data_IF_073505817395
#
_entry.id   IF_073505817395
#
_cell.length_a   1.000
_cell.length_b   1.000
_cell.length_c   1.000
_cell.angle_alpha   90.00
_cell.angle_beta   90.00
_cell.angle_gamma   90.00
#
_symmetry.space_group_name_H-M   'P 1'
#
loop_
_entity.id
_entity.type
_entity.pdbx_description
1 polymer ?
#
# COMPACT_ATOMS: atom_id res chain seq x y z
N UNK A 1 -0.72 -29.75 -23.86
CA UNK A 1 -0.08 -29.03 -22.97
C UNK A 1 -0.55 -27.38 -24.01
N UNK A 2 -0.52 -26.35 -23.08
CA UNK A 2 -0.88 -25.23 -23.80
C UNK A 2 0.31 -24.47 -24.64
N UNK A 3 0.36 -23.85 -25.71
CA UNK A 3 1.56 -23.58 -26.14
C UNK A 3 1.03 -21.22 -26.38
N UNK A 4 2.02 -20.65 -26.96
CA UNK A 4 1.62 -19.36 -26.70
C UNK A 4 0.67 -19.47 -28.00
N UNK A 5 0.19 -18.56 -28.71
CA UNK A 5 -1.04 -18.30 -29.78
C UNK A 5 -2.17 -19.10 -29.61
N UNK A 6 -2.24 -20.23 -28.22
CA UNK A 6 -3.56 -20.97 -28.52
C UNK A 6 -4.69 -19.99 -28.20
N UNK A 7 -5.93 -20.38 -28.68
CA UNK A 7 -7.19 -19.23 -28.18
C UNK A 7 -7.76 -20.10 -27.33
N UNK A 8 -8.20 -19.85 -25.90
CA UNK A 8 -9.54 -21.01 -25.33
C UNK A 8 -10.81 -19.53 -25.00
N UNK A 9 -11.71 -20.89 -24.52
CA UNK A 9 -13.24 -20.10 -23.87
C UNK A 9 -13.01 -20.28 -22.52
N UNK A 10 -12.77 -19.34 -21.70
CA UNK A 10 -12.23 -19.39 -19.98
C UNK A 10 -13.39 -18.87 -19.38
N UNK A 11 -14.01 -18.66 -17.88
CA UNK A 11 -14.53 -18.31 -17.02
C UNK A 11 -13.64 -18.03 -15.85
N UNK A 12 -13.49 -16.48 -15.62
CA UNK A 12 -12.57 -16.20 -14.73
C UNK A 12 -13.30 -16.22 -13.23
N UNK A 13 -12.75 -17.22 -12.43
CA UNK A 13 -13.01 -17.65 -11.36
C UNK A 13 -12.74 -16.77 -10.01
N UNK A 14 -11.45 -16.10 -9.88
CA UNK A 14 -11.08 -15.34 -8.76
C UNK A 14 -10.03 -14.52 -9.36
N UNK A 15 -9.21 -13.58 -8.28
CA UNK A 15 -9.00 -12.44 -8.61
C UNK A 15 -7.31 -12.51 -7.99
N UNK A 16 -6.04 -12.64 -8.57
CA UNK A 16 -4.86 -12.60 -7.97
C UNK A 16 -4.57 -11.03 -7.81
N UNK A 17 -3.67 -11.27 -6.60
CA UNK A 17 -2.63 -10.41 -6.19
C UNK A 17 -1.99 -9.76 -7.24
N UNK A 18 -2.16 -8.42 -7.47
CA UNK A 18 -1.49 -7.67 -8.93
C UNK A 18 -2.93 -7.29 -9.69
N UNK A 19 -4.43 -7.48 -9.12
CA UNK A 19 -4.90 -7.28 -10.33
C UNK A 19 -5.46 -7.92 -11.66
N UNK A 20 -4.73 -9.60 -11.64
CA UNK A 20 -5.14 -9.88 -13.06
C UNK A 20 -6.50 -11.01 -12.56
N UNK A 21 -7.28 -10.97 -13.26
CA UNK A 21 -8.29 -12.32 -12.97
C UNK A 21 -7.45 -13.67 -13.19
N UNK A 22 -7.96 -14.69 -12.79
CA UNK A 22 -7.48 -16.13 -12.86
C UNK A 22 -8.45 -16.91 -13.26
N UNK A 23 -8.04 -17.44 -14.40
CA UNK A 23 -9.26 -18.98 -15.12
C UNK A 23 -8.01 -20.34 -15.05
N UNK A 24 -8.92 -21.34 -14.82
CA UNK A 24 -8.47 -22.92 -15.05
C UNK A 24 -8.87 -23.19 -16.33
N UNK A 25 -7.89 -24.17 -16.41
CA UNK A 25 -8.20 -25.06 -18.27
C UNK A 25 -7.12 -26.66 -17.96
N UNK A 26 -7.32 -27.27 -17.91
CA UNK A 26 -6.66 -28.58 -17.96
C UNK A 26 -6.16 -28.52 -16.87
N UNK A 27 -6.46 -28.35 -15.35
CA UNK A 27 -5.70 -27.92 -14.68
C UNK A 27 -4.44 -26.96 -14.32
N UNK A 28 -4.60 -26.03 -15.68
CA UNK A 28 -3.45 -25.01 -15.69
C UNK A 28 -4.21 -23.58 -15.21
N UNK A 29 -3.36 -22.89 -14.63
CA UNK A 29 -3.45 -21.77 -14.18
C UNK A 29 -3.53 -20.69 -15.25
N UNK A 30 -4.42 -19.68 -15.61
CA UNK A 30 -4.86 -18.59 -16.12
C UNK A 30 -4.90 -17.52 -15.69
N UNK A 31 -3.42 -16.64 -16.05
CA UNK A 31 -3.94 -15.07 -15.63
C UNK A 31 -3.92 -14.16 -16.39
N UNK A 32 -4.93 -13.11 -16.41
CA UNK A 32 -5.66 -12.33 -17.72
C UNK A 32 -5.91 -10.98 -16.71
N UNK A 33 -5.38 -9.72 -17.14
CA UNK A 33 -5.37 -9.06 -16.87
C UNK A 33 -7.02 -8.29 -17.54
N UNK A 34 -7.19 -6.72 -17.25
CA UNK A 34 -8.40 -6.22 -17.75
C UNK A 34 -9.75 -7.23 -17.60
N UNK A 35 -9.40 -8.07 -16.44
CA UNK A 35 -11.11 -8.59 -16.56
C UNK A 35 -12.16 -8.92 -15.29
N UNK A 36 -12.93 -9.52 -14.86
CA UNK A 36 -13.31 -9.80 -13.49
C UNK A 36 -13.67 -10.46 -13.30
N UNK A 37 -14.38 -11.33 -11.87
CA UNK A 37 -14.80 -12.52 -11.50
C UNK A 37 -16.22 -12.89 -12.53
N UNK A 38 -16.26 -13.83 -12.82
CA UNK A 38 -17.90 -14.23 -13.69
C UNK A 38 -17.58 -14.16 -14.95
N UNK A 39 -16.78 -13.43 -15.61
CA UNK A 39 -16.38 -13.39 -17.31
C UNK A 39 -16.65 -14.31 -17.76
N UNK A 40 -17.29 -14.17 -18.62
CA UNK A 40 -16.63 -15.44 -19.62
C UNK A 40 -15.84 -14.61 -21.36
N UNK A 41 -14.56 -15.85 -21.43
CA UNK A 41 -13.85 -14.58 -22.27
C UNK A 41 -13.00 -15.73 -23.07
N UNK A 42 -13.52 -15.11 -24.76
CA UNK A 42 -12.15 -15.47 -25.60
C UNK A 42 -10.83 -15.22 -25.25
N UNK A 43 -9.77 -15.83 -24.83
CA UNK A 43 -8.62 -15.60 -24.56
C UNK A 43 -7.38 -15.94 -25.39
N UNK A 44 -6.37 -15.34 -25.87
CA UNK A 44 -5.10 -15.88 -26.44
C UNK A 44 -3.92 -16.02 -25.56
N UNK A 45 -3.32 -17.13 -25.30
CA UNK A 45 -2.08 -17.34 -24.48
C UNK A 45 -0.65 -16.78 -24.93
N UNK A 46 -0.22 -15.28 -24.29
CA UNK A 46 0.70 -14.90 -24.81
C UNK A 46 2.35 -15.40 -23.92
N UNK A 47 2.15 -15.88 -22.96
CA UNK A 47 3.05 -16.43 -22.08
C UNK A 47 3.07 -17.36 -21.33
N UNK A 48 4.27 -18.22 -21.23
CA UNK A 48 4.16 -19.66 -20.34
C UNK A 48 5.05 -19.28 -19.21
N UNK A 49 4.46 -19.81 -18.29
CA UNK A 49 4.82 -19.33 -16.79
C UNK A 49 6.03 -20.81 -16.11
N UNK A 50 7.25 -20.61 -15.44
CA UNK A 50 7.84 -21.61 -14.70
C UNK A 50 7.56 -23.27 -14.99
N UNK A 51 8.16 -24.09 -15.74
CA UNK A 51 7.60 -25.72 -16.26
C UNK A 51 6.20 -25.94 -16.34
N UNK A 52 5.34 -24.74 -17.17
CA UNK A 52 3.67 -25.14 -17.41
C UNK A 52 3.09 -25.21 -16.31
N UNK A 53 3.32 -24.63 -15.35
CA UNK A 53 2.41 -24.82 -14.05
C UNK A 53 1.09 -23.64 -14.62
N UNK A 54 1.28 -22.75 -14.72
CA UNK A 54 0.43 -21.29 -15.20
C UNK A 54 1.18 -20.84 -16.92
N UNK A 55 -0.15 -19.89 -17.16
CA UNK A 55 0.27 -19.09 -18.62
C UNK A 55 -0.22 -17.86 -18.13
N UNK A 56 0.27 -16.60 -18.84
CA UNK A 56 -0.64 -15.50 -19.01
C UNK A 56 -0.93 -15.75 -20.50
N UNK A 57 -2.37 -14.84 -20.10
CA UNK A 57 -2.94 -14.54 -21.73
C UNK A 57 -3.21 -13.04 -21.84
N UNK A 58 -4.13 -12.67 -23.12
CA UNK A 58 -4.75 -11.59 -23.28
C UNK A 58 -5.96 -11.39 -23.76
N UNK A 59 -6.99 -10.71 -23.07
CA UNK A 59 -8.63 -10.69 -23.60
C UNK A 59 -8.73 -10.77 -24.96
N UNK A 60 -9.04 -11.23 -26.04
CA UNK A 60 -9.38 -11.11 -27.55
C UNK A 60 -10.82 -10.61 -27.66
N UNK A 61 -11.34 -11.45 -26.64
CA UNK A 61 -13.43 -11.18 -27.19
C UNK A 61 -13.89 -11.05 -25.40
N UNK A 62 -15.00 -10.37 -24.97
CA UNK A 62 -15.50 -10.64 -24.00
C UNK A 62 -16.95 -11.73 -23.89
N UNK A 63 -17.14 -12.66 -23.92
CA UNK A 63 -18.45 -13.49 -24.36
C UNK A 63 -19.33 -12.82 -23.60
N UNK A 64 -18.98 -13.10 -22.19
CA UNK A 64 -20.51 -12.45 -21.59
C UNK A 64 -19.49 -11.55 -20.04
N UNK A 65 -20.34 -10.33 -20.37
CA UNK A 65 -19.28 -9.14 -19.13
C UNK A 65 -19.73 -9.55 -17.53
N UNK A 66 -19.22 -9.28 -17.14
CA UNK A 66 -19.56 -8.96 -15.78
C UNK A 66 -20.72 -8.07 -15.33
N UNK A 67 -21.59 -7.70 -14.33
CA UNK A 67 -22.58 -6.81 -14.41
C UNK A 67 -21.79 -5.29 -13.91
N UNK A 68 -20.57 -5.91 -13.45
CA UNK A 68 -20.05 -4.72 -12.90
C UNK A 68 -18.56 -4.04 -13.84
N UNK A 69 -18.89 -4.29 -14.95
CA UNK A 69 -18.04 -3.65 -15.79
C UNK A 69 -18.41 -2.38 -16.28
N UNK A 70 -17.30 -1.77 -16.85
CA UNK A 70 -17.74 -0.29 -17.37
C UNK A 70 -17.10 0.15 -18.24
N UNK A 71 -17.35 1.15 -18.74
CA UNK A 71 -16.40 1.92 -19.91
C UNK A 71 -15.34 2.57 -18.78
N UNK A 72 -14.20 2.56 -19.10
CA UNK A 72 -12.78 3.42 -18.49
C UNK A 72 -13.43 4.93 -18.33
N UNK A 73 -13.32 5.54 -17.61
CA UNK A 73 -13.72 7.12 -17.80
C UNK A 73 -11.98 7.94 -18.07
N UNK A 74 -11.03 7.13 -18.51
CA UNK A 74 -9.50 7.32 -18.96
C UNK A 74 -9.35 7.13 -20.20
N UNK A 75 -9.47 8.23 -21.47
CA UNK A 75 -8.92 7.67 -22.20
C UNK A 75 -7.84 6.62 -22.82
N UNK A 76 -6.79 6.71 -21.77
CA UNK A 76 -5.73 5.92 -22.11
C UNK A 76 -5.59 4.47 -20.73
N UNK A 77 -6.86 4.19 -20.78
CA UNK A 77 -7.33 2.57 -19.57
C UNK A 77 -6.47 1.35 -20.68
N UNK A 78 -6.21 0.95 -20.44
CA UNK A 78 -5.57 -0.49 -20.69
C UNK A 78 -4.34 -0.38 -21.36
N UNK A 79 -3.33 1.42 -21.64
CA UNK A 79 -2.66 0.96 -22.39
C UNK A 79 -1.58 2.04 -21.17
N UNK A 80 -2.11 3.25 -20.54
CA UNK A 80 -1.20 3.50 -19.61
C UNK A 80 -1.12 2.51 -18.74
N UNK A 81 0.02 2.46 -17.84
CA UNK A 81 0.28 1.76 -16.69
C UNK A 81 -0.35 1.86 -15.49
N UNK A 82 -0.91 3.43 -15.09
CA UNK A 82 -1.17 3.92 -13.82
C UNK A 82 -2.17 3.66 -13.45
N UNK A 83 -3.29 2.60 -14.01
CA UNK A 83 -4.47 2.42 -13.40
C UNK A 83 -4.47 0.59 -14.63
N UNK A 84 -5.19 0.04 -13.19
CA UNK A 84 -5.67 -1.60 -14.24
C UNK A 84 -7.26 -1.80 -13.32
N UNK A 85 -7.71 -1.09 -13.25
CA UNK A 85 -9.10 -1.56 -12.86
C UNK A 85 -10.26 -0.25 -13.38
N UNK A 86 -9.69 0.31 -14.09
CA UNK A 86 -10.87 1.28 -14.22
C UNK A 86 -11.96 0.92 -15.44
N UNK A 87 -12.01 -0.68 -16.19
CA UNK A 87 -12.88 -1.43 -16.59
C UNK A 87 -13.93 -2.12 -15.68
N UNK A 88 -13.43 -1.88 -14.23
CA UNK A 88 -14.58 -2.10 -13.04
C UNK A 88 -14.98 -1.15 -12.33
N UNK A 89 -16.17 -1.02 -11.70
CA UNK A 89 -17.38 -0.21 -10.91
C UNK A 89 -16.12 0.17 -9.62
N UNK A 90 -16.39 1.26 -9.44
CA UNK A 90 -14.99 1.19 -7.92
C UNK A 90 -15.78 0.84 -6.86
N UNK A 91 -16.81 0.44 -6.68
CA UNK A 91 -17.84 0.14 -5.34
C UNK A 91 -17.14 -1.55 -5.04
N UNK A 92 -16.92 -2.00 -7.19
CA UNK A 92 -16.18 -3.57 -7.00
C UNK A 92 -15.15 -3.78 -6.66
N UNK A 93 -14.54 -2.27 -7.54
CA UNK A 93 -12.86 -2.96 -6.99
C UNK A 93 -12.51 -3.02 -5.52
N UNK A 94 -13.12 -2.98 -4.79
CA UNK A 94 -13.56 -2.49 -3.46
C UNK A 94 -13.43 -3.96 -2.69
N UNK A 95 -14.45 -4.55 -3.36
CA UNK A 95 -14.67 -6.15 -2.84
C UNK A 95 -14.05 -7.10 -3.51
N UNK A 96 -13.01 -6.80 -4.94
CA UNK A 96 -11.70 -7.35 -5.21
C UNK A 96 -10.58 -7.08 -3.98
N UNK A 97 -10.48 -5.66 -3.74
CA UNK A 97 -9.79 -5.79 -2.80
C UNK A 97 -9.67 -6.36 -1.60
N UNK A 98 -10.46 -6.21 -1.30
CA UNK A 98 -11.26 -7.19 0.24
C UNK A 98 -10.62 -9.16 0.34
N UNK A 99 -11.30 -9.11 -1.16
CA UNK A 99 -10.74 -10.56 -1.52
C UNK A 99 -9.35 -11.13 -1.61
N UNK A 100 -8.94 -9.96 -1.86
CA UNK A 100 -7.20 -10.36 -1.54
C UNK A 100 -7.00 -10.22 -0.56
N UNK A 101 -7.48 -9.48 0.42
CA UNK A 101 -6.54 -9.27 1.57
C UNK A 101 -6.75 -10.56 2.02
N UNK A 102 -8.77 -10.91 2.38
CA UNK A 102 -8.86 -12.39 3.53
C UNK A 102 -8.16 -13.27 2.64
N UNK A 103 -7.62 -13.94 1.12
CA UNK A 103 -7.17 -14.67 0.62
C UNK A 103 -6.06 -14.62 0.94
N UNK A 104 -5.24 -14.03 1.45
CA UNK A 104 -4.01 -13.27 1.69
C UNK A 104 -3.99 -14.08 2.99
N UNK A 105 -4.66 -13.60 4.01
CA UNK A 105 -4.78 -13.87 5.34
C UNK A 105 -4.66 -15.70 5.59
N UNK A 106 -5.43 -15.79 5.12
CA UNK A 106 -6.15 -17.41 5.32
C UNK A 106 -4.38 -18.04 4.73
N UNK A 107 -4.21 -17.78 3.53
CA UNK A 107 -3.58 -18.65 3.00
C UNK A 107 -1.82 -18.36 3.57
N UNK A 108 -0.99 -17.30 4.31
CA UNK A 108 -0.37 -16.89 4.79
C UNK A 108 -0.14 -16.75 5.99
N UNK A 109 -1.57 -16.39 6.54
CA UNK A 109 -0.98 -16.42 8.12
C UNK A 109 -2.13 -17.16 9.04
N UNK A 110 -2.43 -18.10 8.03
CA UNK A 110 -3.56 -19.21 8.34
C UNK A 110 -4.61 -18.65 9.35
N UNK A 111 -5.06 -17.36 9.14
CA UNK A 111 -6.19 -17.11 9.75
C UNK A 111 -7.54 -17.43 9.04
N UNK A 112 -8.69 -17.16 9.29
CA UNK A 112 -9.94 -17.99 9.16
C UNK A 112 -10.35 -16.64 8.55
N UNK A 113 -10.36 -16.42 6.77
CA UNK A 113 -10.81 -15.79 6.20
C UNK A 113 -12.76 -14.72 7.38
N UNK A 114 -13.47 -16.28 7.81
CA UNK A 114 -14.90 -15.91 8.20
C UNK A 114 -15.07 -15.11 9.26
N UNK A 115 -13.90 -15.07 9.96
CA UNK A 115 -13.86 -13.99 11.08
C UNK A 115 -13.86 -12.62 10.70
N UNK A 116 -13.12 -12.37 9.40
CA UNK A 116 -13.21 -10.79 8.78
C UNK A 116 -13.78 -10.70 7.46
N UNK A 117 -15.25 -11.42 7.43
CA UNK A 117 -16.04 -10.87 6.14
C UNK A 117 -16.95 -9.74 6.40
N UNK A 118 -17.13 -9.55 7.48
CA UNK A 118 -17.54 -7.70 7.71
C UNK A 118 -16.18 -6.77 7.63
N UNK A 119 -15.07 -7.21 6.84
CA UNK A 119 -14.17 -6.09 7.15
C UNK A 119 -14.33 -5.40 5.52
N UNK A 120 -14.63 -3.89 5.11
CA UNK A 120 -15.04 -2.96 4.55
C UNK A 120 -13.71 -2.20 4.27
N UNK A 121 -13.35 -2.70 2.94
CA UNK A 121 -12.20 -1.40 2.24
C UNK A 121 -12.72 -0.17 2.09
N UNK A 122 -12.60 0.69 3.06
CA UNK A 122 -13.14 2.17 2.70
C UNK A 122 -12.76 3.03 1.99
N UNK A 123 -13.85 3.81 1.79
CA UNK A 123 -13.90 4.71 0.55
C UNK A 123 -12.84 5.79 0.84
N UNK A 124 -12.48 6.51 0.01
CA UNK A 124 -11.55 7.45 -0.34
C UNK A 124 -11.90 8.17 -1.49
N UNK A 125 -11.71 9.67 -2.08
CA UNK A 125 -11.66 10.45 -3.22
C UNK A 125 -11.46 9.26 -4.43
N UNK A 126 -12.01 8.90 -5.59
CA UNK A 126 -12.10 8.10 -6.79
C UNK A 126 -11.23 8.48 -7.98
N UNK A 127 -11.22 9.91 -7.71
CA UNK A 127 -10.55 10.78 -9.00
C UNK A 127 -9.69 12.00 -8.33
N UNK A 128 -9.15 12.49 -9.35
CA UNK A 128 -8.56 13.94 -8.76
C UNK A 128 -7.67 13.65 -7.42
N UNK A 129 -7.20 12.70 -6.93
CA UNK A 129 -6.79 12.46 -5.52
C UNK A 129 -5.62 12.52 -4.90
N UNK A 130 -4.68 12.09 -6.68
CA UNK A 130 -3.35 11.75 -6.27
C UNK A 130 -2.59 13.11 -6.35
N UNK A 131 -1.79 13.56 -5.53
CA UNK A 131 -0.89 14.62 -5.15
C UNK A 131 0.38 14.70 -5.42
N UNK A 132 0.63 13.21 -5.98
CA UNK A 132 2.03 13.29 -6.50
C UNK A 132 2.03 12.05 -7.47
N UNK A 133 2.86 12.94 -8.96
CA UNK A 133 2.86 12.15 -10.28
C UNK A 133 4.17 12.10 -10.68
N UNK A 134 5.00 11.26 -11.17
CA UNK A 134 6.02 10.93 -11.67
C UNK A 134 5.93 10.92 -13.24
N UNK A 135 6.50 12.07 -14.23
CA UNK A 135 6.21 12.32 -16.06
C UNK A 135 7.09 11.45 -16.29
N UNK A 136 7.50 11.36 -17.30
CA UNK A 136 8.60 10.26 -18.18
C UNK A 136 8.80 11.61 -19.32
N UNK A 137 10.28 12.02 -19.39
CA UNK A 137 10.37 12.52 -20.93
C UNK A 137 10.29 11.73 -22.14
N UNK A 138 9.80 11.89 -23.11
CA UNK A 138 10.65 11.74 -24.18
C UNK A 138 11.88 12.32 -24.67
N UNK A 139 12.13 11.73 -26.32
CA UNK A 139 13.91 12.12 -26.64
C UNK A 139 12.96 13.79 -27.35
N UNK A 140 11.99 13.85 -27.55
CA UNK A 140 11.31 15.13 -28.10
C UNK A 140 10.90 16.30 -27.28
N UNK A 141 11.19 16.04 -26.02
CA UNK A 141 10.78 16.93 -24.68
C UNK A 141 9.01 16.86 -24.27
N UNK A 142 8.63 15.86 -24.94
CA UNK A 142 7.02 15.49 -24.74
C UNK A 142 6.97 14.71 -23.24
N UNK A 143 6.01 14.47 -22.41
CA UNK A 143 5.66 13.79 -21.17
C UNK A 143 4.90 12.68 -21.29
N UNK A 144 4.80 11.76 -20.90
CA UNK A 144 4.04 10.68 -20.61
C UNK A 144 3.87 9.92 -19.20
N UNK A 145 3.60 8.96 -18.95
CA UNK A 145 3.19 7.84 -18.34
C UNK A 145 3.95 6.60 -18.72
N UNK A 146 4.89 5.26 -18.23
CA UNK A 146 4.98 4.48 -18.82
C UNK A 146 3.98 3.24 -19.25
N UNK A 147 3.58 3.00 -20.22
CA UNK A 147 2.97 1.62 -20.54
C UNK A 147 2.91 0.08 -19.29
N UNK A 148 1.60 0.07 -19.24
CA UNK A 148 1.65 -1.35 -18.20
C UNK A 148 2.91 -2.28 -18.33
N UNK A 149 3.22 -2.75 -17.40
CA UNK A 149 4.85 -3.62 -17.35
C UNK A 149 5.88 -3.20 -18.39
N UNK A 150 6.12 -2.06 -19.32
CA UNK A 150 7.04 -1.52 -19.98
C UNK A 150 8.11 -0.62 -19.63
N UNK A 151 9.19 0.05 -20.85
CA UNK A 151 9.58 1.41 -20.25
C UNK A 151 8.97 2.16 -21.53
N UNK A 152 8.15 1.44 -22.62
CA UNK A 152 7.84 2.59 -23.16
C UNK A 152 6.81 3.65 -22.89
N UNK A 153 6.66 5.02 -23.30
CA UNK A 153 6.15 5.69 -22.68
C UNK A 153 4.68 6.39 -23.58
N UNK A 154 3.65 6.14 -22.27
CA UNK A 154 2.19 6.73 -23.40
C UNK A 154 2.04 8.44 -23.37
N UNK A 155 2.46 9.18 -24.62
CA UNK A 155 1.89 10.75 -23.91
C UNK A 155 0.54 10.53 -23.69
N UNK A 156 0.07 11.72 -22.66
CA UNK A 156 -1.08 11.79 -22.40
C UNK A 156 -1.51 13.23 -22.40
N UNK A 157 -2.83 13.56 -22.30
CA UNK A 157 -2.81 14.92 -22.17
C UNK A 157 -3.26 16.01 -20.94
N UNK A 158 -3.82 14.41 -20.43
CA UNK A 158 -4.91 14.77 -19.11
C UNK A 158 -4.75 13.45 -18.42
N UNK A 159 -4.48 13.46 -16.99
CA UNK A 159 -4.39 11.84 -15.77
C UNK A 159 -5.82 11.98 -14.67
N UNK A 160 -6.85 11.36 -15.17
CA UNK A 160 -8.02 11.48 -14.55
C UNK A 160 -8.00 11.20 -12.76
N UNK A 161 -6.89 10.98 -12.18
CA UNK A 161 -6.39 10.01 -11.05
C UNK A 161 -5.61 11.56 -10.39
N UNK A 162 -4.77 12.44 -11.02
CA UNK A 162 -4.38 13.46 -10.73
C UNK A 162 -4.96 14.66 -10.47
N UNK A 163 -4.14 15.02 -9.23
CA UNK A 163 -5.09 16.55 -8.34
C UNK A 163 -5.49 17.31 -9.52
N UNK A 164 -6.18 18.35 -9.62
CA UNK A 164 -6.54 19.28 -10.38
C UNK A 164 -5.33 20.27 -10.86
N UNK A 165 -4.83 20.58 -9.71
CA UNK A 165 -3.46 21.21 -9.61
C UNK A 165 -2.29 20.65 -10.34
N UNK A 166 -2.28 19.06 -10.53
CA UNK A 166 -1.13 18.86 -11.12
C UNK A 166 -0.92 19.01 -13.38
N UNK A 167 -0.46 19.95 -13.01
CA UNK A 167 -0.27 19.85 -15.20
C UNK A 167 0.41 18.69 -15.37
N UNK A 168 0.30 18.20 -16.58
CA UNK A 168 1.54 17.87 -17.72
C UNK A 168 2.80 18.91 -17.54
N UNK A 169 3.81 18.45 -17.40
CA UNK A 169 4.57 19.29 -17.48
C UNK A 169 4.78 19.66 -18.78
N UNK A 170 5.93 20.37 -19.16
CA UNK A 170 6.13 21.32 -20.68
C UNK A 170 7.80 21.78 -20.82
N UNK A 171 8.41 21.52 -19.39
CA UNK A 171 9.48 21.86 -19.81
C UNK A 171 10.21 20.17 -18.70
N UNK A 172 11.50 20.50 -18.91
CA UNK A 172 12.77 19.23 -18.72
C UNK A 172 12.23 18.33 -17.43
N UNK A 173 10.90 18.50 -16.27
CA UNK A 173 10.86 18.15 -15.20
C UNK A 173 9.82 17.17 -15.00
N UNK A 174 10.17 15.68 -14.49
CA UNK A 174 9.38 14.87 -15.04
C UNK A 174 8.64 14.72 -13.26
N UNK A 175 8.73 15.17 -11.85
CA UNK A 175 8.43 15.11 -10.72
C UNK A 175 7.30 16.63 -10.43
N UNK A 176 5.86 16.26 -10.63
CA UNK A 176 5.04 17.34 -9.83
C UNK A 176 4.53 16.74 -8.60
N UNK A 177 4.41 17.87 -7.79
CA UNK A 177 3.39 17.33 -6.89
C UNK A 177 2.53 18.79 -6.38
N UNK A 178 1.69 19.01 -5.76
CA UNK A 178 0.78 19.76 -5.08
C UNK A 178 0.73 19.43 -3.70
N UNK A 179 1.10 20.88 -2.97
CA UNK A 179 1.14 20.85 -1.76
C UNK A 179 -0.13 21.11 -0.90
N UNK A 180 -0.76 21.18 0.13
CA UNK A 180 -2.07 21.97 0.76
C UNK A 180 -2.49 23.41 0.20
N UNK A 181 -1.66 23.53 -0.06
CA UNK A 181 -1.93 24.91 -0.82
C UNK A 181 -2.70 25.06 -2.38
N UNK A 182 -2.67 23.70 -3.07
CA UNK A 182 -2.84 23.53 -4.51
C UNK A 182 -2.18 24.18 -5.17
N UNK A 183 -0.50 24.08 -4.64
CA UNK A 183 0.53 24.90 -5.98
C UNK A 183 1.14 23.53 -6.61
N UNK A 184 0.83 23.23 -7.84
CA UNK A 184 1.58 22.12 -8.77
C UNK A 184 3.33 22.93 -8.37
N UNK A 185 4.35 21.80 -8.00
CA UNK A 185 5.58 22.54 -8.55
C UNK A 185 6.50 21.30 -8.77
N UNK A 186 7.13 22.15 -9.79
CA UNK A 186 7.84 21.63 -10.85
C UNK A 186 9.36 21.11 -10.03
N UNK A 187 9.74 19.79 -10.31
CA UNK A 187 10.82 19.51 -9.91
C UNK A 187 12.20 19.57 -9.79
N UNK A 188 13.02 20.49 -9.35
CA UNK A 188 13.94 20.58 -8.76
C UNK A 188 13.75 19.93 -7.29
N UNK A 189 14.78 19.09 -6.52
CA UNK A 189 13.90 19.47 -4.71
C UNK A 189 13.58 20.40 -4.44
N UNK A 190 12.36 20.74 -4.19
CA UNK A 190 11.97 21.72 -3.87
C UNK A 190 11.19 21.53 -2.41
N UNK A 191 10.99 22.41 -1.01
CA UNK A 191 10.84 21.97 0.12
C UNK A 191 9.51 22.25 -0.20
N UNK A 192 8.31 21.54 0.62
CA UNK A 192 7.41 21.69 0.06
C UNK A 192 6.73 21.37 1.69
N UNK A 193 5.18 21.84 2.14
CA UNK A 193 4.66 21.86 3.00
C UNK A 193 3.44 21.17 2.99
N UNK A 194 3.32 19.94 3.88
CA UNK A 194 1.84 19.07 3.98
C UNK A 194 1.33 19.63 5.28
N UNK A 195 0.01 19.56 5.23
CA UNK A 195 -0.32 19.88 6.83
C UNK A 195 -1.91 18.45 6.73
N UNK A 196 -1.69 18.05 7.85
CA UNK A 196 -2.64 17.00 8.49
C UNK A 196 -3.06 17.17 9.29
N UNK A 197 -4.51 17.61 9.78
CA UNK A 197 -5.50 18.62 10.62
C UNK A 197 -4.32 19.64 11.41
N UNK A 198 -4.11 19.45 12.52
CA UNK A 198 -3.33 20.59 13.04
C UNK A 198 -1.47 20.06 12.91
N UNK A 199 -1.48 18.96 12.25
CA UNK A 199 0.63 18.38 12.47
C UNK A 199 1.08 19.26 11.23
N UNK A 200 2.08 20.07 11.03
CA UNK A 200 2.65 20.70 9.78
C UNK A 200 3.92 19.24 9.37
N UNK A 201 4.50 19.31 8.33
CA UNK A 201 5.41 18.44 7.70
C UNK A 201 6.03 19.15 6.15
N UNK A 202 7.38 19.37 7.00
CA UNK A 202 7.95 20.01 6.18
C UNK A 202 8.80 18.41 5.44
N UNK A 203 8.76 18.59 4.06
CA UNK A 203 9.65 17.57 3.33
C UNK A 203 9.89 17.87 1.77
N UNK A 204 10.55 17.76 0.97
CA UNK A 204 10.89 17.67 -0.38
C UNK A 204 10.43 16.97 -1.62
N UNK A 205 10.01 17.42 -2.90
CA UNK A 205 9.41 16.64 -3.73
C UNK A 205 9.91 14.92 -4.04
N UNK A 206 11.07 14.94 -3.40
CA UNK A 206 11.58 13.56 -3.48
C UNK A 206 11.59 12.53 -2.26
N UNK A 207 10.89 13.11 -1.28
CA UNK A 207 10.90 12.35 0.05
C UNK A 207 9.32 11.62 -0.03
N UNK A 208 9.42 10.27 0.51
CA UNK A 208 8.27 9.79 0.20
C UNK A 208 6.95 10.45 0.94
N UNK A 209 5.60 10.36 0.55
CA UNK A 209 4.60 10.80 1.22
C UNK A 209 3.19 10.30 0.70
N UNK A 210 2.20 10.14 1.48
CA UNK A 210 0.87 9.50 0.95
C UNK A 210 0.69 10.42 -0.40
N UNK A 211 0.38 9.10 -2.08
CA UNK A 211 0.14 9.86 -3.06
C UNK A 211 -1.26 10.39 -3.15
N UNK A 212 -2.20 9.95 -2.09
CA UNK A 212 -3.88 10.65 -2.16
C UNK A 212 -3.91 11.15 -1.43
N UNK A 213 -4.40 12.61 -1.42
CA UNK A 213 -5.00 13.44 -0.30
C UNK A 213 -5.73 13.71 0.55
N UNK A 214 -6.47 12.76 0.71
CA UNK A 214 -7.29 12.16 2.18
C UNK A 214 -6.46 10.83 2.62
N UNK A 215 -5.57 10.29 2.34
CA UNK A 215 -5.01 8.99 3.04
C UNK A 215 -4.09 9.33 4.33
N UNK A 216 -3.62 10.70 3.95
CA UNK A 216 -2.54 10.71 5.58
C UNK A 216 -3.00 10.92 6.52
N UNK A 217 -4.44 11.77 6.96
CA UNK A 217 -5.39 11.71 8.29
C UNK A 217 -6.21 10.75 8.44
N UNK A 218 -6.58 9.86 7.02
CA UNK A 218 -7.39 8.87 7.90
C UNK A 218 -6.39 7.99 8.20
N UNK A 219 -5.30 7.82 7.54
CA UNK A 219 -4.19 6.66 8.43
C UNK A 219 -3.76 7.45 9.63
N UNK A 220 -3.65 8.18 10.13
CA UNK A 220 -3.16 8.57 11.43
C UNK A 220 -4.71 8.50 12.14
N UNK A 221 -5.84 8.72 11.98
CA UNK A 221 -7.03 8.25 12.58
C UNK A 221 -7.17 6.92 13.45
N UNK A 222 -6.70 5.75 11.97
CA UNK A 222 -6.89 3.96 11.95
C UNK A 222 -5.66 3.66 13.00
N UNK A 223 -4.33 4.18 12.57
CA UNK A 223 -2.87 4.09 13.46
C UNK A 223 -2.91 4.44 14.95
N UNK A 224 -3.64 5.83 15.34
CA UNK A 224 -4.26 6.37 16.21
C UNK A 224 -4.55 5.32 17.04
N UNK A 225 -6.12 5.31 16.85
CA UNK A 225 -7.07 3.98 17.66
C UNK A 225 -5.94 3.13 17.21
N UNK A 226 -5.56 2.31 16.83
CA UNK A 226 -5.32 1.15 17.22
C UNK A 226 -3.80 0.62 17.78
N UNK A 227 -3.08 2.10 17.95
CA UNK A 227 -1.84 1.64 19.18
C UNK A 227 -2.49 2.10 20.29
N UNK A 228 -3.73 2.86 20.62
CA UNK A 228 -4.12 3.17 21.73
C UNK A 228 -2.95 3.42 22.74
N UNK A 229 -1.97 4.60 22.43
CA UNK A 229 -0.93 4.96 23.03
C UNK A 229 -1.19 5.64 24.24
N UNK A 230 -0.71 5.30 25.20
CA UNK A 230 -1.08 5.89 26.81
C UNK A 230 -0.07 6.91 27.22
N UNK A 231 -0.40 7.72 28.07
CA UNK A 231 0.69 8.63 28.58
C UNK A 231 2.18 7.94 29.42
N UNK A 232 2.74 8.28 29.22
CA UNK A 232 3.99 7.57 29.76
C UNK A 232 4.61 6.08 28.67
N UNK A 233 3.86 5.86 28.11
CA UNK A 233 4.43 4.91 26.79
C UNK A 233 5.92 5.35 25.93
N UNK A 234 6.22 3.99 26.11
CA UNK A 234 7.77 4.61 24.93
C UNK A 234 7.23 3.61 23.48
N UNK A 235 7.07 4.33 22.55
CA UNK A 235 6.75 4.08 21.19
C UNK A 235 8.10 4.18 19.84
N UNK A 236 7.80 2.84 19.57
CA UNK A 236 8.74 2.79 17.94
C UNK A 236 7.93 3.19 17.13
N UNK A 237 8.19 4.30 15.91
CA UNK A 237 8.02 4.59 14.78
C UNK A 237 8.54 4.03 13.77
N UNK A 238 8.80 2.80 13.09
CA UNK A 238 9.82 2.22 12.21
C UNK A 238 9.06 2.59 11.10
N UNK A 239 10.48 2.55 9.87
CA UNK A 239 10.40 3.26 8.76
C UNK A 239 9.18 4.55 8.64
N UNK A 240 9.85 5.60 9.92
CA UNK A 240 8.56 6.88 9.71
C UNK A 240 8.95 7.76 8.50
N UNK A 241 9.77 7.54 7.48
CA UNK A 241 9.40 8.67 6.57
C UNK A 241 9.98 9.97 6.96
N UNK A 242 9.02 10.68 6.74
CA UNK A 242 9.26 12.40 7.27
C UNK A 242 8.44 12.69 8.53
N UNK A 243 7.50 11.54 9.27
CA UNK A 243 7.13 11.73 10.51
C UNK A 243 5.67 11.42 10.65
N UNK A 244 5.24 11.05 9.63
CA UNK A 244 3.42 11.31 9.45
C UNK A 244 3.09 10.61 10.76
N UNK A 245 3.32 9.37 11.55
CA UNK A 245 2.83 9.15 12.58
C UNK A 245 3.57 9.50 13.97
N UNK A 246 4.97 9.73 13.89
CA UNK A 246 5.63 10.33 14.79
C UNK A 246 5.13 11.65 15.93
N UNK A 247 5.23 12.54 14.97
CA UNK A 247 3.59 14.02 15.38
C UNK A 247 2.61 13.40 15.91
N UNK A 248 1.96 12.67 15.87
CA UNK A 248 0.74 12.58 16.68
C UNK A 248 1.30 11.28 18.08
N UNK A 249 1.73 10.28 17.25
CA UNK A 249 2.46 9.77 18.73
C UNK A 249 3.08 10.31 19.87
N UNK A 250 4.10 11.97 19.31
CA UNK A 250 4.51 12.43 20.30
C UNK A 250 3.64 13.22 21.05
N UNK A 251 2.36 13.43 20.99
CA UNK A 251 1.44 14.33 21.56
C UNK A 251 0.74 13.42 22.61
N UNK A 252 0.83 11.76 21.89
CA UNK A 252 -0.22 11.04 22.83
C UNK A 252 0.88 10.54 23.95
N UNK A 253 1.81 10.49 24.11
CA UNK A 253 2.67 9.79 25.28
C UNK A 253 2.85 10.75 25.88
N UNK A 254 2.66 12.12 26.01
CA UNK A 254 3.30 13.19 26.94
C UNK A 254 4.10 13.32 27.11
N UNK A 255 4.61 14.38 27.73
CA UNK A 255 6.09 14.76 28.70
C UNK A 255 6.94 13.50 29.39
N UNK A 256 6.43 12.54 29.65
CA UNK A 256 6.76 11.12 30.66
C UNK A 256 7.15 9.95 29.88
N UNK A 257 6.41 10.55 28.28
CA UNK A 257 6.82 8.96 26.96
C UNK A 257 7.82 9.39 26.50
N UNK A 258 8.23 8.79 25.34
CA UNK A 258 9.09 8.52 24.28
C UNK A 258 8.73 8.22 23.31
N UNK A 259 9.02 8.79 21.95
CA UNK A 259 8.82 8.49 20.32
C UNK A 259 10.58 8.23 19.96
N UNK A 260 10.43 6.80 19.39
CA UNK A 260 12.02 6.57 18.42
C UNK A 260 11.36 6.71 17.44
N UNK A 261 11.74 7.24 16.34
CA UNK A 261 11.49 7.38 15.26
C UNK A 261 12.86 6.87 13.88
N UNK A 262 12.45 6.09 13.82
CA UNK A 262 13.76 5.33 12.87
C UNK A 262 13.45 5.22 11.17
N UNK A 263 14.17 5.83 10.47
CA UNK A 263 14.32 6.31 8.99
C UNK A 263 15.69 5.22 8.21
N UNK A 264 15.50 4.54 7.33
CA UNK A 264 16.61 4.81 5.88
C UNK A 264 16.81 5.34 5.37
N UNK A 265 16.14 6.11 4.62
CA UNK A 265 16.52 7.43 4.10
C UNK A 265 16.88 8.34 4.71
N UNK A 266 17.86 9.16 4.14
CA UNK A 266 19.09 10.06 4.77
C UNK A 266 18.36 11.28 4.24
N UNK A 267 17.55 11.42 3.52
CA UNK A 267 16.75 12.51 2.86
C UNK A 267 15.58 12.60 3.90
N UNK A 268 14.41 11.87 4.05
CA UNK A 268 13.89 11.91 4.82
C UNK A 268 14.17 12.22 6.14
N UNK A 269 14.98 11.56 6.68
CA UNK A 269 15.09 11.29 8.02
C UNK A 269 15.91 12.51 8.37
N UNK A 270 16.37 13.40 7.66
CA UNK A 270 16.85 14.92 7.50
C UNK A 270 15.70 15.83 8.45
N UNK A 271 14.30 15.17 7.41
CA UNK A 271 13.01 16.40 7.43
C UNK A 271 12.41 15.91 8.36
N UNK A 272 12.51 14.30 9.17
CA UNK A 272 11.97 14.22 10.49
C UNK A 272 12.51 14.90 10.95
N UNK A 273 13.65 15.01 11.33
CA UNK A 273 14.57 15.81 12.65
C UNK A 273 14.34 16.63 12.73
N UNK A 274 13.95 17.77 11.24
CA UNK A 274 13.27 19.05 11.14
C UNK A 274 12.24 19.21 11.36
N UNK A 275 11.30 18.02 11.64
CA UNK A 275 9.50 18.18 11.83
C UNK A 275 9.34 18.16 13.28
N UNK A 276 10.38 16.98 14.16
CA UNK A 276 10.16 17.09 15.36
C UNK A 276 11.24 18.13 16.40
N UNK A 277 11.43 18.97 15.64
CA UNK A 277 12.23 20.03 16.60
C UNK A 277 12.06 20.72 17.46
N UNK A 278 12.14 20.44 18.31
CA UNK A 278 11.28 21.22 19.95
C UNK A 278 10.72 20.49 20.46
N UNK A 279 10.48 19.10 20.13
CA UNK A 279 9.78 17.94 20.57
C UNK A 279 10.48 16.96 21.65
N UNK A 280 10.87 17.21 22.80
CA UNK A 280 11.67 16.70 23.83
C UNK A 280 11.43 14.98 23.91
N UNK A 281 10.00 15.09 23.56
CA UNK A 281 10.28 13.47 24.10
C UNK A 281 10.08 12.49 22.45
N UNK A 282 10.57 13.36 21.57
CA UNK A 282 10.64 12.64 20.23
C UNK A 282 12.18 12.43 19.79
N UNK A 283 13.01 11.47 18.91
CA UNK A 283 13.98 10.40 18.82
C UNK A 283 13.99 10.55 17.32
N UNK A 284 14.56 11.31 16.34
CA UNK A 284 15.19 10.83 15.05
C UNK A 284 16.30 9.95 15.06
N UNK A 285 16.26 8.73 14.13
CA UNK A 285 17.43 7.95 14.00
C UNK A 285 17.46 7.37 12.87
N UNK A 286 18.62 8.08 11.84
CA UNK A 286 18.74 7.75 10.72
C UNK A 286 20.03 6.38 10.40
N UNK A 287 18.79 5.08 10.23
CA UNK A 287 19.35 3.56 10.10
C UNK A 287 18.06 2.97 8.94
N UNK A 288 19.06 1.99 8.93
CA UNK A 288 18.37 0.65 8.27
C UNK A 288 17.70 0.22 9.84
N UNK A 289 16.28 -0.02 9.56
CA UNK A 289 15.47 -0.77 11.17
C UNK A 289 15.55 -1.66 11.16
N UNK A 290 16.16 -2.96 10.36
CA UNK A 290 16.55 -3.72 10.87
C UNK A 290 18.04 -4.00 11.85
N UNK A 291 18.98 -3.32 11.23
CA UNK A 291 20.29 -3.18 11.91
C UNK A 291 20.20 -2.19 13.23
N UNK A 292 19.43 -1.01 13.38
CA UNK A 292 19.02 -0.22 14.66
C UNK A 292 18.11 -1.61 15.30
N UNK A 293 16.85 -2.61 14.75
CA UNK A 293 16.95 -3.18 16.30
C UNK A 293 17.61 -4.41 16.63
N UNK A 294 18.54 -4.91 16.00
CA UNK A 294 19.79 -5.75 16.56
C UNK A 294 20.74 -5.07 17.72
N UNK A 295 20.82 -3.66 17.33
CA UNK A 295 21.37 -3.22 18.61
C UNK A 295 20.45 -2.54 19.56
N UNK A 296 19.09 -2.13 19.70
CA UNK A 296 18.28 -2.00 20.21
C UNK A 296 18.31 -2.78 21.65
N UNK A 297 18.64 -2.14 22.70
CA UNK A 297 17.84 -2.73 23.87
C UNK A 297 16.77 -2.32 24.67
N UNK A 298 16.25 -0.89 24.05
CA UNK A 298 15.20 -0.10 25.05
C UNK A 298 13.68 -0.85 25.01
N UNK A 299 13.58 -0.68 26.11
CA UNK A 299 12.01 -1.40 26.36
C UNK A 299 11.25 -0.32 25.26
N UNK A 300 9.73 -1.33 24.86
CA UNK A 300 8.55 -0.44 23.83
C UNK A 300 7.76 -1.12 24.19
N UNK A 301 6.31 -0.08 24.58
CA UNK A 301 5.06 -0.42 24.24
C UNK A 301 4.33 -0.71 23.37
N UNK A 302 4.39 0.08 22.08
CA UNK A 302 3.66 0.31 21.07
C UNK A 302 5.04 0.52 19.83
N UNK A 303 4.57 -0.31 18.79
CA UNK A 303 5.59 -0.08 17.89
C UNK A 303 4.61 0.08 16.43
N UNK A 304 4.73 0.70 15.50
CA UNK A 304 4.32 1.44 14.55
C UNK A 304 5.22 1.36 13.70
N UNK A 305 4.65 0.55 12.71
CA UNK A 305 5.29 0.42 11.24
C UNK A 305 5.02 0.50 9.90
N UNK A 306 5.40 1.04 8.88
CA UNK A 306 4.58 1.04 7.53
C UNK A 306 6.22 1.02 6.74
N UNK A 307 6.26 -0.15 6.22
CA UNK A 307 7.23 -0.72 5.81
C UNK A 307 7.44 -0.88 4.01
N UNK A 308 8.34 -1.30 3.34
CA UNK A 308 8.02 -0.90 1.85
C UNK A 308 7.15 -1.82 1.46
N UNK A 309 6.75 -2.34 0.46
CA UNK A 309 5.92 -3.18 -0.61
C UNK A 309 6.21 -4.01 -0.47
N UNK A 310 7.45 -4.79 -0.26
CA UNK A 310 8.21 -6.08 -0.08
C UNK A 310 7.56 -6.60 1.67
N UNK A 311 7.22 -5.74 2.43
CA UNK A 311 7.25 -6.12 4.44
C UNK A 311 8.10 -5.75 5.09
N UNK A 312 8.05 -6.22 6.04
CA UNK A 312 9.24 -5.84 7.41
C UNK A 312 10.13 -7.31 7.00
N UNK A 313 8.76 -7.98 6.93
CA UNK A 313 10.17 -9.77 6.82
C UNK A 313 10.35 -10.49 8.22
N UNK A 314 10.48 -11.42 8.04
CA UNK A 314 11.06 -12.54 9.37
C UNK A 314 11.66 -12.19 10.06
N UNK A 315 12.86 -11.93 10.20
CA UNK A 315 13.67 -11.03 10.95
C UNK A 315 13.35 -9.86 11.84
N UNK A 316 13.08 -9.04 11.40
CA UNK A 316 12.11 -7.83 11.60
C UNK A 316 11.38 -7.68 12.27
N UNK A 317 10.20 -8.51 12.62
CA UNK A 317 9.01 -8.92 13.54
C UNK A 317 9.56 -9.99 14.54
N UNK A 318 10.59 -11.24 14.00
CA UNK A 318 11.10 -11.65 15.39
C UNK A 318 12.29 -10.52 16.52
N UNK A 319 12.71 -9.25 15.77
CA UNK A 319 13.49 -8.33 16.66
C UNK A 319 12.11 -7.69 17.43
N UNK A 320 11.38 -7.17 17.13
CA UNK A 320 10.30 -6.35 17.36
C UNK A 320 9.45 -7.29 18.68
N UNK A 321 9.38 -8.86 18.23
CA UNK A 321 8.45 -9.40 19.10
C UNK A 321 9.54 -9.44 20.56
N UNK A 322 10.87 -9.91 20.51
CA UNK A 322 11.90 -9.96 21.37
C UNK A 322 11.72 -8.53 22.58
N UNK A 323 11.38 -7.64 22.38
CA UNK A 323 11.16 -6.26 23.28
C UNK A 323 9.76 -6.45 23.81
N UNK A 324 8.46 -7.75 23.20
CA UNK A 324 7.54 -7.49 23.68
C UNK A 324 6.57 -6.24 23.61
N UNK A 325 6.46 -5.76 22.48
CA UNK A 325 5.49 -4.80 22.97
C UNK A 325 4.00 -5.26 23.00
N UNK A 326 3.08 -4.57 24.15
CA UNK A 326 1.70 -4.63 24.04
C UNK A 326 1.10 -4.46 22.65
N UNK A 327 1.74 -3.61 21.58
CA UNK A 327 0.68 -3.31 20.43
C UNK A 327 1.72 -3.34 19.36
N UNK A 328 1.16 -3.37 18.20
CA UNK A 328 1.80 -3.71 16.99
C UNK A 328 0.72 -3.41 15.86
N UNK A 329 1.29 -2.23 15.67
CA UNK A 329 0.34 -1.44 14.21
C UNK A 329 0.95 -1.28 13.23
N UNK A 330 0.60 -2.32 12.24
CA UNK A 330 1.26 -2.54 10.98
C UNK A 330 0.31 -2.22 9.99
N UNK A 331 1.14 -1.47 9.01
CA UNK A 331 0.53 -0.16 8.07
C UNK A 331 1.22 -1.02 6.74
N UNK A 332 0.31 -1.74 5.57
CA UNK A 332 0.96 -2.26 4.75
C UNK A 332 0.17 -2.04 3.45
N UNK A 333 1.21 -1.92 1.91
CA UNK A 333 0.30 -1.37 1.09
C UNK A 333 0.41 -2.63 0.40
N UNK A 334 1.21 -4.12 0.67
CA UNK A 334 0.97 -5.16 -0.01
C UNK A 334 0.38 -6.02 1.17
N UNK A 335 -1.43 -6.63 0.59
CA UNK A 335 -1.93 -7.68 1.57
C UNK A 335 -1.05 -9.26 1.48
N UNK A 336 0.28 -9.35 0.76
CA UNK A 336 0.59 -10.75 0.16
C UNK A 336 1.45 -11.02 1.62
N UNK A 337 2.78 -9.58 1.94
CA UNK A 337 3.58 -9.32 2.22
C UNK A 337 2.89 -9.09 3.96
N UNK A 338 1.90 -8.13 4.03
CA UNK A 338 1.66 -7.94 5.35
C UNK A 338 0.84 -9.42 6.22
N UNK A 339 0.07 -10.14 5.13
CA UNK A 339 -0.60 -11.50 5.41
C UNK A 339 0.96 -12.66 5.88
N UNK A 340 2.23 -12.50 5.08
CA UNK A 340 3.03 -13.63 5.75
C UNK A 340 3.43 -12.92 6.92
N UNK A 341 4.07 -11.43 7.21
CA UNK A 341 4.53 -10.90 8.17
C UNK A 341 3.58 -11.15 9.69
N UNK A 342 2.23 -10.69 9.27
CA UNK A 342 1.22 -11.74 10.37
C UNK A 342 1.34 -12.66 10.59
N UNK A 343 1.27 -14.00 9.69
CA UNK A 343 2.30 -15.32 9.83
C UNK A 343 3.43 -15.26 10.98
N UNK A 344 4.47 -14.54 10.65
CA UNK A 344 5.53 -14.43 11.52
C UNK A 344 5.29 -14.17 12.76
N UNK A 345 4.38 -13.49 12.95
CA UNK A 345 4.27 -12.50 14.28
C UNK A 345 3.14 -13.48 15.41
N UNK A 346 2.14 -14.60 14.48
CA UNK A 346 1.34 -15.19 15.04
C UNK A 346 2.00 -16.93 15.54
N UNK A 347 3.48 -17.11 15.06
CA UNK A 347 4.11 -18.09 15.25
C UNK A 347 5.23 -17.84 16.84
N UNK A 348 5.05 -16.47 17.06
CA UNK A 348 5.98 -15.71 18.25
C UNK A 348 5.06 -15.06 18.97
N UNK A 349 3.57 -16.08 19.33
CA UNK A 349 2.98 -15.56 20.19
C UNK A 349 1.94 -14.15 19.94
N UNK A 350 1.85 -13.54 18.89
CA UNK A 350 1.01 -12.32 19.03
C UNK A 350 -0.23 -12.82 17.88
N UNK A 351 -1.49 -12.55 18.23
CA UNK A 351 -2.89 -12.51 17.45
C UNK A 351 -3.13 -10.99 16.66
N UNK A 352 -3.92 -11.15 15.43
CA UNK A 352 -4.60 -9.87 14.77
C UNK A 352 -5.74 -9.76 15.87
N UNK A 353 -5.47 -8.87 16.30
CA UNK A 353 -6.90 -8.10 16.91
C UNK A 353 -7.77 -7.32 16.14
N UNK A 354 -7.73 -6.54 15.41
CA UNK A 354 -8.02 -5.40 14.49
C UNK A 354 -7.52 -5.54 12.90
N UNK A 355 -8.55 -5.29 11.96
CA UNK A 355 -8.30 -5.15 10.58
C UNK A 355 -8.97 -4.03 9.98
N UNK A 356 -8.40 -3.20 9.13
CA UNK A 356 -8.89 -2.27 8.22
C UNK A 356 -8.15 -2.17 7.06
N UNK A 357 -8.94 -1.60 6.27
CA UNK A 357 -8.25 -1.54 4.85
C UNK A 357 -9.00 -0.18 4.49
N UNK A 358 -7.86 0.47 3.48
CA UNK A 358 -8.87 2.05 2.87
C UNK A 358 -7.93 1.73 1.23
N UNK A 359 -8.37 2.16 0.52
CA UNK A 359 -8.97 2.49 -0.72
C UNK A 359 -8.08 3.84 -1.13
N UNK A 360 -7.11 3.54 -0.77
CA UNK A 360 -5.68 4.80 -1.24
C UNK A 360 -5.48 5.18 -2.75
N UNK A 361 -5.53 4.13 -3.09
CA UNK A 361 -5.23 3.71 -4.55
C UNK A 361 -6.55 3.47 -5.69
N UNK A 362 -7.51 3.68 -5.83
CA UNK A 362 -8.62 3.80 -6.46
C UNK A 362 -8.53 3.51 -8.08
N UNK A 363 -9.09 3.14 -8.76
CA UNK A 363 -8.78 2.72 -10.13
C UNK A 363 -7.45 1.72 -10.35
N UNK A 364 -6.67 1.32 -9.20
CA UNK A 364 -5.67 0.18 -9.37
C UNK A 364 -6.02 -0.81 -8.61
N UNK A 365 -5.17 -2.21 -8.51
CA UNK A 365 -5.50 -2.84 -7.40
C UNK A 365 -4.92 -2.88 -6.43
N UNK A 366 -4.26 -1.89 -5.95
CA UNK A 366 -3.57 -1.57 -4.95
C UNK A 366 -4.51 -1.38 -3.57
N UNK A 367 -4.23 -1.15 -2.18
CA UNK A 367 -5.01 -1.31 -1.43
C UNK A 367 -3.76 -1.04 -0.30
N UNK A 368 -4.61 0.05 0.98
CA UNK A 368 -3.83 -0.23 2.10
C UNK A 368 -4.26 -0.97 3.32
N UNK A 369 -4.12 -1.44 3.84
CA UNK A 369 -4.57 -2.58 5.04
C UNK A 369 -3.60 -1.74 6.50
N UNK A 370 -4.48 -2.38 7.30
CA UNK A 370 -4.26 -2.11 8.64
C UNK A 370 -4.59 -2.73 9.80
N UNK A 371 -3.48 -3.49 10.39
CA UNK A 371 -3.17 -4.69 11.40
C UNK A 371 -2.63 -4.14 12.08
N UNK A 372 -4.01 -4.65 13.41
CA UNK A 372 -3.49 -4.81 14.88
C UNK A 372 -3.14 -5.68 15.24
N UNK A 373 -1.78 -6.18 16.18
CA UNK A 373 -1.12 -7.59 16.81
C UNK A 373 -1.20 -7.02 17.89
N UNK A 374 -1.58 -8.00 18.95
CA UNK A 374 -1.77 -7.93 20.27
C UNK A 374 -0.73 -9.24 20.69
N UNK A 375 -0.41 -9.36 22.14
CA UNK A 375 0.23 -10.75 22.66
C UNK A 375 -1.24 -11.98 23.05
N UNK A 376 -1.06 -12.37 22.31
CA UNK A 376 -2.22 -14.03 22.42
C UNK A 376 -2.18 -13.84 24.13
N UNK A 377 -3.88 -14.36 24.58
CA UNK A 377 -3.80 -14.29 25.62
C UNK A 377 -3.43 -16.10 26.31
N UNK A 378 -2.93 -16.12 26.61
CA UNK A 378 -2.19 -17.63 27.25
C UNK A 378 -3.04 -17.62 28.59
N UNK A 379 -4.26 -18.81 28.12
CA UNK A 379 -5.53 -19.24 28.99
C UNK A 379 -4.63 -20.21 29.34
N UNK A 380 -3.89 -19.76 30.68
CA UNK A 380 -3.81 -20.54 31.58
C UNK A 380 -5.19 -21.66 31.69
N UNK A 381 -5.19 -22.79 31.30
CA UNK A 381 -6.30 -23.75 31.87
C UNK A 381 -5.48 -23.89 33.39
N UNK A 382 -6.05 -23.38 34.47
CA UNK A 382 -5.94 -24.23 36.11
C UNK A 382 -6.43 -25.79 35.61
N UNK A 383 -5.56 -26.74 35.15
CA UNK A 383 -6.28 -27.97 35.56
C UNK A 383 -5.48 -27.88 36.87
N UNK A 384 -7.16 -28.26 37.86
CA UNK A 384 -7.47 -28.10 39.24
C UNK A 384 -7.41 -29.69 39.22
#
# INVERSE_FOLDING_TARGET
>A
VLEVGNLLDVVVSDIAHGGMGIARTDGVVVFIPGTDIGERLRIEVTKIGSKGRFVFAEVIEVIESSPYRMNPPCQYAGVCGGCDFQHISVSHQRELKKRVILNSLQKFAGIDATHWSSLEVQALAELHYRTRMHYQPTPTGEFGLFRAKSSSIVLIDECKIAASEIAIPVDDIGVVASDFQGFAQKSIPKEITERVGKYVYNLDTHCFWQAHSEAPERFIEIVMRFANIQRGDSVWDLYSGVGLFTLPSSECVGEEGSVIAVEGDKRSSRYLTSNISGITQARAINSDVEQWLIKSSSAVDVVILDPPRKGAGKMVIELIIQHRPRSIVYVGCDPVALARDIGFARNLGYELKELEAVDAFPQTHHVETFAHLVQARIDIEEKA
#
